data_IF_219797097758
#
_entry.id   IF_219797097758
#
_cell.length_a   1.000
_cell.length_b   1.000
_cell.length_c   1.000
_cell.angle_alpha   90.00
_cell.angle_beta   90.00
_cell.angle_gamma   90.00
#
_symmetry.space_group_name_H-M   'P 1'
#
loop_
_entity.id
_entity.type
_entity.pdbx_description
1 polymer ?
#
# COMPACT_ATOMS: atom_id res chain seq x y z
N UNK A 1 11.00 11.12 -25.46
CA UNK A 1 10.49 9.69 -24.96
C UNK A 1 9.95 9.54 -25.84
N UNK A 2 10.84 7.86 -25.64
CA UNK A 2 10.07 7.20 -26.45
C UNK A 2 8.74 5.82 -26.13
N UNK A 3 8.01 5.95 -27.27
CA UNK A 3 6.64 5.64 -27.22
C UNK A 3 6.36 4.17 -26.09
N UNK A 4 7.33 3.63 -26.59
CA UNK A 4 7.28 2.22 -25.77
C UNK A 4 7.51 3.01 -23.80
N UNK A 5 8.60 3.63 -23.80
CA UNK A 5 8.72 4.20 -22.10
C UNK A 5 7.74 5.07 -22.23
N UNK A 6 6.74 5.64 -22.72
CA UNK A 6 5.93 6.27 -22.15
C UNK A 6 4.32 5.17 -21.57
N UNK A 7 4.34 4.21 -22.24
CA UNK A 7 3.41 3.07 -22.42
C UNK A 7 3.77 2.16 -21.26
N UNK A 8 5.42 1.85 -20.70
CA UNK A 8 5.87 1.34 -19.70
C UNK A 8 4.96 2.57 -18.58
N UNK A 9 5.48 3.57 -18.39
CA UNK A 9 5.19 4.74 -17.42
C UNK A 9 3.83 4.46 -17.31
N UNK A 10 2.82 4.36 -18.06
CA UNK A 10 1.53 4.45 -18.17
C UNK A 10 1.02 3.02 -17.56
N UNK A 11 1.40 2.05 -17.92
CA UNK A 11 0.83 0.92 -17.62
C UNK A 11 1.56 0.74 -15.74
N UNK A 12 2.18 1.19 -15.52
CA UNK A 12 3.21 1.33 -14.14
C UNK A 12 2.31 1.81 -12.76
N UNK A 13 1.93 3.20 -14.04
CA UNK A 13 0.88 4.45 -12.88
C UNK A 13 -0.16 3.79 -13.03
N UNK A 14 -0.96 2.99 -13.86
CA UNK A 14 -2.22 2.48 -13.67
C UNK A 14 -2.41 1.75 -12.78
N UNK A 15 -1.33 0.54 -12.71
CA UNK A 15 -1.16 -0.59 -11.36
C UNK A 15 -0.79 0.17 -10.14
N UNK A 16 -0.06 0.88 -9.92
CA UNK A 16 -0.31 1.83 -8.44
C UNK A 16 -0.75 2.07 -7.71
N UNK A 17 -0.99 3.08 -8.80
CA UNK A 17 -2.64 3.80 -8.45
C UNK A 17 -3.81 3.04 -7.94
N UNK A 18 -4.18 1.77 -8.76
CA UNK A 18 -5.32 1.13 -8.77
C UNK A 18 -5.18 0.20 -7.35
N UNK A 19 -3.74 -0.01 -7.24
CA UNK A 19 -3.79 -1.46 -6.44
C UNK A 19 -3.22 -1.10 -5.03
N UNK A 20 -2.67 0.02 -4.62
CA UNK A 20 -1.91 0.76 -3.85
C UNK A 20 -2.71 0.60 -2.54
N UNK A 21 -4.04 0.97 -2.52
CA UNK A 21 -5.57 1.39 -1.93
C UNK A 21 -6.00 0.08 -1.40
N UNK A 22 -6.15 -0.46 -2.97
CA UNK A 22 -6.87 -1.75 -2.69
C UNK A 22 -6.44 -2.93 -1.20
N UNK A 23 -7.15 -3.51 -1.01
CA UNK A 23 -6.12 -4.79 0.25
C UNK A 23 -5.52 -5.72 -0.56
N UNK A 24 -5.11 -5.52 -2.42
CA UNK A 24 -4.28 -6.71 -3.12
C UNK A 24 -2.64 -6.64 -3.44
N UNK A 25 -1.84 -6.07 -2.46
CA UNK A 25 -0.49 -5.33 -2.71
C UNK A 25 0.17 -4.84 -3.78
N UNK A 26 -0.02 -3.84 -4.00
CA UNK A 26 0.86 -3.06 -4.81
C UNK A 26 2.01 -3.14 -5.51
N UNK A 27 2.88 -3.63 -4.18
CA UNK A 27 4.26 -4.37 -4.46
C UNK A 27 4.12 -5.15 -5.23
N UNK A 28 3.35 -6.47 -5.28
CA UNK A 28 3.43 -7.55 -5.93
C UNK A 28 3.17 -7.23 -7.56
N UNK A 29 2.12 -6.81 -7.87
CA UNK A 29 1.81 -5.95 -8.95
C UNK A 29 2.88 -5.79 -9.87
N UNK A 30 3.41 -4.43 -8.92
CA UNK A 30 4.58 -3.71 -9.72
C UNK A 30 5.71 -4.66 -10.08
N UNK A 31 6.13 -5.35 -9.21
CA UNK A 31 7.06 -6.25 -9.21
C UNK A 31 6.96 -7.46 -10.77
N UNK A 32 6.14 -7.95 -11.11
CA UNK A 32 5.28 -9.17 -11.97
C UNK A 32 5.11 -8.00 -13.35
N UNK A 33 4.36 -6.77 -13.07
CA UNK A 33 4.24 -6.22 -14.05
C UNK A 33 5.56 -5.34 -14.39
N UNK A 34 6.51 -4.88 -14.11
CA UNK A 34 7.70 -4.44 -14.97
C UNK A 34 8.34 -5.63 -14.96
N UNK A 35 8.62 -6.54 -14.82
CA UNK A 35 9.25 -8.01 -15.29
C UNK A 35 9.04 -8.34 -16.43
N UNK A 36 7.57 -8.36 -16.61
CA UNK A 36 6.88 -8.54 -17.95
C UNK A 36 6.79 -7.11 -18.85
N UNK A 37 6.99 -6.30 -18.66
CA UNK A 37 7.14 -5.30 -19.97
C UNK A 37 8.55 -4.81 -19.66
N UNK A 38 9.01 -5.31 -19.26
CA UNK A 38 11.02 -5.48 -18.82
C UNK A 38 11.08 -3.74 -19.37
N UNK A 39 11.11 -3.34 -17.25
CA UNK A 39 10.85 -2.09 -17.05
C UNK A 39 11.84 -2.51 -15.97
N UNK A 40 13.01 -2.57 -15.63
CA UNK A 40 13.72 -2.87 -14.42
C UNK A 40 15.17 -2.59 -14.39
N UNK A 41 15.65 -2.63 -13.22
CA UNK A 41 17.08 -1.75 -12.67
C UNK A 41 16.75 -0.77 -11.90
N UNK A 42 17.74 0.29 -11.97
CA UNK A 42 17.90 1.50 -11.21
C UNK A 42 16.61 2.34 -11.86
N UNK A 43 16.43 2.48 -12.93
CA UNK A 43 15.60 2.99 -13.12
C UNK A 43 14.11 2.98 -13.06
N UNK A 44 13.70 1.57 -12.53
CA UNK A 44 12.47 1.10 -12.36
C UNK A 44 11.94 1.59 -10.91
N UNK A 45 13.47 1.10 -9.89
CA UNK A 45 13.69 1.76 -8.48
C UNK A 45 13.56 3.61 -8.76
N UNK A 46 13.54 4.15 -9.05
CA UNK A 46 13.40 5.78 -8.87
C UNK A 46 11.73 6.20 -9.27
N UNK A 47 11.78 5.16 -10.30
CA UNK A 47 10.23 5.53 -11.03
C UNK A 47 8.74 5.00 -9.93
N UNK A 48 9.20 3.78 -9.47
CA UNK A 48 8.63 3.38 -7.99
C UNK A 48 8.19 4.24 -7.30
N UNK A 49 9.38 4.92 -6.78
CA UNK A 49 9.02 5.82 -5.44
C UNK A 49 7.96 7.18 -6.07
N UNK A 50 8.37 7.44 -7.18
CA UNK A 50 7.83 8.49 -7.95
C UNK A 50 6.30 8.05 -8.13
N UNK A 51 5.83 7.03 -8.74
CA UNK A 51 4.49 6.60 -8.75
C UNK A 51 3.73 6.66 -7.60
N UNK A 52 4.44 6.28 -6.12
CA UNK A 52 4.11 6.09 -4.84
C UNK A 52 3.64 7.48 -4.24
N UNK A 53 4.38 8.14 -4.87
CA UNK A 53 3.93 9.83 -4.14
C UNK A 53 2.85 10.17 -4.96
N UNK A 54 2.61 9.59 -5.97
CA UNK A 54 1.68 10.18 -7.14
C UNK A 54 0.24 9.32 -6.55
N UNK A 55 0.11 8.08 -5.96
CA UNK A 55 -0.82 7.82 -4.96
C UNK A 55 -1.20 8.24 -3.77
N UNK A 56 -0.12 8.75 -3.04
CA UNK A 56 -0.38 9.27 -1.68
C UNK A 56 -0.60 10.61 -1.54
N UNK A 57 -0.73 11.49 -2.85
CA UNK A 57 -0.76 12.57 -3.29
C UNK A 57 -2.63 12.42 -3.49
N UNK A 58 -3.08 11.55 -4.14
CA UNK A 58 -4.56 11.28 -4.20
C UNK A 58 -5.20 11.27 -2.96
N UNK A 59 -5.21 10.31 -2.15
CA UNK A 59 -5.73 10.12 -0.16
C UNK A 59 -5.20 11.46 -0.10
N UNK A 60 -4.06 12.40 0.25
CA UNK A 60 -4.51 13.66 0.70
C UNK A 60 -5.03 14.45 -0.35
N UNK A 61 -5.53 14.68 -1.12
CA UNK A 61 -5.99 15.41 -2.01
C UNK A 61 -7.82 14.82 -2.04
N UNK A 62 -8.31 13.49 -1.92
CA UNK A 62 -9.63 13.56 -1.34
C UNK A 62 -10.03 13.74 -0.05
N UNK A 63 -9.26 13.49 1.12
CA UNK A 63 -9.41 13.84 2.51
C UNK A 63 -8.61 15.42 2.88
N UNK A 64 -8.25 16.17 1.88
CA UNK A 64 -7.88 17.46 2.37
C UNK A 64 -8.92 18.46 3.29
N UNK A 65 -9.92 18.05 2.94
CA UNK A 65 -10.67 19.10 3.80
C UNK A 65 -10.74 18.58 5.30
N UNK A 66 -10.68 16.90 5.63
CA UNK A 66 -9.84 16.40 6.84
C UNK A 66 -8.57 16.64 7.24
N UNK A 67 -7.73 16.93 6.58
CA UNK A 67 -5.98 16.45 6.75
C UNK A 67 -6.00 18.30 7.34
N UNK A 68 -6.83 18.95 7.08
CA UNK A 68 -6.63 20.70 6.95
C UNK A 68 -6.75 20.73 8.17
N UNK A 69 -8.56 20.27 8.23
CA UNK A 69 -8.73 20.89 9.90
C UNK A 69 -8.14 20.16 11.48
N UNK A 70 -7.27 18.96 10.69
CA UNK A 70 -6.97 18.35 11.57
C UNK A 70 -5.45 18.84 11.81
N UNK A 71 -4.73 19.54 10.84
CA UNK A 71 -3.76 20.46 10.73
C UNK A 71 -4.02 21.83 11.54
N UNK A 72 -4.79 22.66 11.63
CA UNK A 72 -5.19 23.98 12.06
C UNK A 72 -5.92 23.72 13.54
N UNK A 73 -6.69 22.71 13.77
CA UNK A 73 -6.94 22.23 15.27
C UNK A 73 -5.67 21.67 15.93
N UNK A 74 -5.06 21.26 15.60
CA UNK A 74 -3.55 20.86 15.81
C UNK A 74 -3.12 21.06 17.32
N UNK A 75 -3.33 22.85 17.84
CA UNK A 75 -2.71 23.54 18.67
C UNK A 75 -3.90 23.63 19.53
N UNK A 76 -5.03 23.39 19.41
CA UNK A 76 -6.34 23.95 20.53
C UNK A 76 -7.46 22.97 20.20
N UNK A 77 -7.47 21.77 19.29
CA UNK A 77 -8.55 20.69 19.30
C UNK A 77 -8.43 19.10 20.21
N UNK A 78 -8.66 18.71 20.94
CA UNK A 78 -8.58 17.80 21.71
C UNK A 78 -8.40 16.31 20.71
N UNK A 79 -10.01 16.44 19.67
CA UNK A 79 -10.23 15.60 18.55
C UNK A 79 -8.87 15.55 17.45
N UNK A 80 -8.93 16.67 17.71
CA UNK A 80 -7.15 16.93 16.32
C UNK A 80 -6.20 15.88 16.44
N UNK A 81 -5.70 16.46 18.35
CA UNK A 81 -4.28 15.99 19.16
C UNK A 81 -4.79 14.36 19.00
N UNK A 82 -5.98 14.10 19.66
CA UNK A 82 -6.25 12.42 19.95
C UNK A 82 -5.82 11.86 18.78
N UNK A 83 -6.59 12.71 17.20
CA UNK A 83 -6.62 11.52 16.08
C UNK A 83 -5.42 11.29 15.26
N UNK A 84 -4.39 12.54 15.57
CA UNK A 84 -2.81 12.57 14.94
C UNK A 84 -2.43 11.79 16.39
N UNK A 85 -2.38 11.55 18.09
CA UNK A 85 -1.54 11.02 18.45
C UNK A 85 -1.72 9.32 18.00
N UNK A 86 -3.06 8.85 17.86
CA UNK A 86 -3.44 7.47 17.37
C UNK A 86 -2.88 7.20 16.03
N UNK A 87 -2.49 8.47 15.05
CA UNK A 87 -2.25 7.99 13.90
C UNK A 87 -0.79 8.09 13.79
N UNK A 88 0.04 8.56 15.44
CA UNK A 88 1.78 8.16 14.93
C UNK A 88 1.68 7.10 16.05
N UNK A 89 1.13 6.73 16.94
CA UNK A 89 1.16 5.62 17.86
C UNK A 89 0.93 3.75 16.70
N UNK A 90 -0.08 4.61 15.41
CA UNK A 90 0.15 3.25 14.52
C UNK A 90 1.67 3.38 13.71
N UNK A 91 1.52 4.73 13.54
CA UNK A 91 2.82 4.56 12.58
C UNK A 91 4.56 4.37 12.81
N UNK A 92 4.55 4.31 14.68
CA UNK A 92 5.86 3.86 15.06
C UNK A 92 6.14 2.46 14.53
N UNK A 93 5.77 1.57 15.00
CA UNK A 93 6.18 0.30 15.28
C UNK A 93 6.46 -0.51 14.09
N UNK A 94 5.95 0.63 12.63
CA UNK A 94 6.45 -0.32 11.35
C UNK A 94 7.56 0.58 10.97
N UNK A 95 7.55 1.73 11.27
CA UNK A 95 9.20 2.46 10.97
C UNK A 95 10.33 1.96 12.07
N UNK A 96 9.91 1.33 12.90
CA UNK A 96 11.19 1.07 14.00
C UNK A 96 11.74 -0.33 13.50
N UNK A 97 10.74 -1.34 13.06
CA UNK A 97 11.27 -2.62 12.07
C UNK A 97 11.81 -2.29 11.30
N UNK A 98 10.91 -1.60 10.04
CA UNK A 98 11.33 -1.20 8.60
C UNK A 98 12.96 -0.47 8.47
N UNK A 99 13.10 0.24 9.40
CA UNK A 99 14.77 0.76 9.64
C UNK A 99 15.73 -0.07 10.21
N UNK A 100 15.23 -1.07 11.24
CA UNK A 100 15.81 -1.79 11.48
C UNK A 100 16.13 -3.13 10.58
N UNK A 101 15.06 -4.12 10.07
CA UNK A 101 15.76 -4.70 9.59
C UNK A 101 15.06 -4.71 7.40
N UNK A 102 15.39 -3.41 7.37
CA UNK A 102 15.55 -3.04 5.59
C UNK A 102 15.86 -3.70 4.38
N UNK A 103 17.10 -4.01 5.00
CA UNK A 103 18.69 -4.22 4.32
C UNK A 103 18.23 -5.98 4.20
N UNK A 104 17.57 -6.43 5.18
CA UNK A 104 17.50 -8.37 5.36
C UNK A 104 16.51 -8.35 4.57
N UNK A 105 15.12 -7.59 5.09
CA UNK A 105 13.68 -7.30 4.05
C UNK A 105 13.64 -7.59 2.62
N UNK A 106 14.41 -6.51 2.12
CA UNK A 106 15.21 -6.41 0.53
C UNK A 106 15.84 -8.00 0.45
N UNK A 107 16.71 -8.03 1.01
CA UNK A 107 17.64 -9.17 0.65
C UNK A 107 16.82 -10.43 0.56
N UNK A 108 16.36 -10.68 1.45
CA UNK A 108 15.61 -12.14 1.42
C UNK A 108 13.89 -12.24 1.13
N UNK A 109 13.23 -11.86 1.31
CA UNK A 109 11.45 -11.43 0.80
C UNK A 109 11.54 -10.98 -0.28
N UNK A 110 12.34 -9.70 -0.79
CA UNK A 110 11.75 -8.99 -2.11
C UNK A 110 11.63 -10.55 -3.64
N UNK A 111 11.35 -10.96 -3.32
CA UNK A 111 10.81 -11.79 -4.87
C UNK A 111 9.54 -12.46 -5.01
N UNK A 112 9.59 -12.83 -6.35
CA UNK A 112 8.06 -13.34 -6.73
C UNK A 112 7.58 -14.37 -6.18
N UNK A 113 7.98 -15.41 -5.56
CA UNK A 113 7.88 -16.72 -4.46
C UNK A 113 7.30 -16.07 -3.27
N UNK A 114 7.69 -15.29 -2.73
CA UNK A 114 7.64 -14.51 -1.11
C UNK A 114 6.73 -13.94 -1.76
N UNK A 115 6.46 -12.86 -2.45
CA UNK A 115 5.28 -11.93 -2.94
C UNK A 115 3.72 -12.86 -2.86
N UNK A 116 3.72 -14.22 -3.95
CA UNK A 116 3.02 -15.11 -4.41
C UNK A 116 2.24 -15.87 -3.12
N UNK A 117 3.41 -15.87 -2.17
CA UNK A 117 2.93 -17.01 -0.41
C UNK A 117 2.39 -16.29 0.11
N UNK A 118 2.56 -14.69 0.09
CA UNK A 118 2.42 -14.05 0.84
C UNK A 118 0.85 -13.63 0.49
N UNK A 119 0.58 -13.25 -0.61
CA UNK A 119 -0.12 -12.98 -1.16
C UNK A 119 -1.49 -14.13 -1.07
N UNK A 120 -1.37 -15.41 -1.05
CA UNK A 120 -2.38 -16.79 -0.77
C UNK A 120 -2.56 -16.85 0.25
N UNK A 121 -1.76 -16.17 1.02
CA UNK A 121 -2.03 -16.33 2.81
C UNK A 121 -2.44 -15.68 3.16
N UNK A 122 -2.33 -13.78 3.21
CA UNK A 122 -3.27 -12.76 3.59
C UNK A 122 -4.52 -12.94 2.57
N UNK A 123 -4.92 -13.70 1.58
CA UNK A 123 -6.27 -13.86 1.30
C UNK A 123 -6.86 -15.23 1.94
N UNK A 124 -6.03 -15.68 2.56
CA UNK A 124 -6.95 -16.95 3.74
C UNK A 124 -7.21 -16.10 5.01
N UNK A 125 -6.32 -15.66 5.25
CA UNK A 125 -6.28 -14.39 6.35
C UNK A 125 -7.55 -13.52 6.39
N UNK A 126 -7.61 -12.59 5.39
CA UNK A 126 -8.62 -11.86 5.05
C UNK A 126 -10.13 -12.76 4.90
N UNK A 127 -10.06 -13.82 4.17
CA UNK A 127 -11.48 -14.74 4.33
C UNK A 127 -11.61 -15.13 5.89
N UNK A 128 -10.73 -15.44 6.51
CA UNK A 128 -11.23 -15.91 8.16
C UNK A 128 -11.66 -14.57 8.45
N UNK A 129 -10.84 -13.23 8.56
CA UNK A 129 -11.09 -12.48 9.53
C UNK A 129 -12.71 -12.22 8.98
N UNK A 130 -13.08 -12.18 7.79
CA UNK A 130 -14.19 -11.46 7.48
C UNK A 130 -15.88 -12.60 7.73
N UNK A 131 -15.05 -13.99 7.90
CA UNK A 131 -15.71 -14.78 8.63
C UNK A 131 -16.48 -15.11 9.87
N UNK A 132 -15.51 -14.14 10.93
CA UNK A 132 -15.81 -13.91 12.48
C UNK A 132 -16.89 -12.90 12.44
N UNK A 133 -17.53 -13.23 13.58
CA UNK A 133 -18.48 -11.75 14.35
C UNK A 133 -17.31 -11.07 15.08
N UNK A 134 -17.52 -10.23 14.61
CA UNK A 134 -16.79 -8.45 15.12
C UNK A 134 -17.78 -7.65 15.69
N UNK A 135 -17.52 -7.72 17.21
CA UNK A 135 -17.96 -6.35 18.05
C UNK A 135 -17.34 -5.32 18.11
N UNK A 136 -18.24 -4.45 16.98
CA UNK A 136 -17.58 -3.07 16.27
C UNK A 136 -17.78 -1.94 18.13
N UNK A 137 -16.57 -1.83 17.70
CA UNK A 137 -16.58 -0.47 19.35
C UNK A 137 -15.69 1.23 18.54
N UNK A 138 -15.43 1.04 17.63
CA UNK A 138 -15.22 2.12 16.63
C UNK A 138 -16.09 1.98 15.74
N UNK A 139 -17.04 3.06 15.12
CA UNK A 139 -18.03 3.07 13.87
C UNK A 139 -16.95 4.27 12.92
N UNK A 140 -15.91 5.26 13.89
CA UNK A 140 -15.45 5.98 12.69
C UNK A 140 -14.12 6.32 13.13
N UNK A 141 -13.36 6.62 12.50
CA UNK A 141 -11.75 7.05 12.84
C UNK A 141 -11.52 8.05 14.17
N UNK A 142 -12.61 8.67 14.75
CA UNK A 142 -12.52 9.95 16.02
C UNK A 142 -12.93 8.66 17.27
N UNK A 143 -13.75 7.87 16.66
CA UNK A 143 -14.39 6.71 18.00
C UNK A 143 -12.89 6.22 18.46
N UNK A 144 -11.74 5.69 17.49
CA UNK A 144 -10.74 5.20 17.66
C UNK A 144 -9.85 5.08 18.86
N UNK A 145 -9.61 4.39 20.24
CA UNK A 145 -8.74 4.09 20.92
C UNK A 145 -7.37 4.49 20.63
N UNK A 146 -6.31 4.68 21.52
CA UNK A 146 -5.22 4.23 21.37
C UNK A 146 -4.59 2.84 21.28
N UNK A 147 -5.16 2.08 21.89
CA UNK A 147 -5.00 0.79 22.31
C UNK A 147 -5.32 -0.43 20.71
N UNK A 148 -6.31 0.41 19.93
CA UNK A 148 -6.53 -0.08 18.44
C UNK A 148 -5.69 0.34 17.60
N UNK A 149 -5.41 2.06 17.64
CA UNK A 149 -4.52 2.13 16.81
C UNK A 149 -2.79 1.50 16.84
N UNK A 150 -2.31 1.07 18.11
CA UNK A 150 -1.64 0.58 18.55
C UNK A 150 -1.49 -0.69 17.95
N UNK A 151 -2.65 -1.89 17.74
CA UNK A 151 -2.85 -2.82 17.36
C UNK A 151 -2.70 -3.00 16.02
N UNK A 152 -3.62 -2.03 15.41
CA UNK A 152 -3.28 -1.82 13.80
C UNK A 152 -1.38 -1.35 13.41
N UNK A 153 -1.38 -0.60 14.31
CA UNK A 153 0.09 0.15 14.38
C UNK A 153 1.40 -1.48 14.07
N UNK A 154 1.00 -2.44 14.78
CA UNK A 154 1.60 -3.73 14.46
C UNK A 154 1.36 -4.66 13.43
N UNK A 155 0.07 -4.55 13.13
CA UNK A 155 -0.92 -5.43 12.49
C UNK A 155 0.24 -4.88 10.76
N UNK A 156 0.36 -3.46 10.84
CA UNK A 156 1.01 -2.96 9.88
C UNK A 156 2.60 -3.63 9.47
N UNK A 157 3.09 -3.87 10.55
CA UNK A 157 4.45 -4.40 10.35
C UNK A 157 4.44 -5.80 9.31
N UNK A 158 3.39 -6.50 9.31
CA UNK A 158 3.33 -7.28 8.38
C UNK A 158 3.29 -7.19 6.81
N UNK A 159 3.18 -6.01 6.64
CA UNK A 159 3.17 -5.29 5.34
C UNK A 159 4.76 -4.88 5.02
N UNK A 160 5.35 -5.30 5.60
CA UNK A 160 7.07 -5.57 5.81
C UNK A 160 7.48 -6.81 4.81
N UNK A 161 6.48 -7.11 4.99
CA UNK A 161 6.61 -8.58 4.10
C UNK A 161 6.04 -8.19 2.61
N UNK A 162 6.85 -8.58 1.58
CA UNK A 162 6.55 -8.38 0.05
C UNK A 162 5.17 -8.90 -0.28
N UNK A 163 3.90 -8.47 -0.66
CA UNK A 163 2.83 -9.60 -1.19
C UNK A 163 1.93 -9.18 0.12
N UNK A 164 1.92 -8.98 1.36
CA UNK A 164 0.85 -9.12 2.36
C UNK A 164 0.21 -8.04 2.00
N UNK A 165 0.47 -6.73 1.46
CA UNK A 165 -0.06 -5.39 1.16
C UNK A 165 -0.53 -4.60 2.93
N UNK A 166 -0.25 -3.77 2.76
CA UNK A 166 -0.10 -2.55 3.72
C UNK A 166 -1.27 -2.31 4.28
N UNK A 167 -2.20 -1.86 3.30
CA UNK A 167 -3.80 -1.53 2.83
C UNK A 167 -4.30 -2.61 3.99
N UNK A 168 -3.94 -3.89 3.17
CA UNK A 168 -4.85 -5.33 3.46
C UNK A 168 -4.47 -5.45 5.30
N UNK A 169 -3.20 -5.47 5.72
CA UNK A 169 -3.18 -5.51 6.88
C UNK A 169 -3.61 -4.61 8.12
N UNK A 170 -3.28 -3.40 7.78
CA UNK A 170 -3.96 -2.17 8.48
C UNK A 170 -5.68 -2.52 8.03
N UNK A 171 -6.33 -2.88 7.39
CA UNK A 171 -8.17 -2.49 7.22
C UNK A 171 -8.00 -4.30 8.19
N UNK A 172 -8.00 -5.05 7.59
CA UNK A 172 -7.81 -6.58 8.42
C UNK A 172 -7.86 -6.17 10.26
N UNK A 173 -6.83 -5.70 10.09
CA UNK A 173 -6.28 -5.67 11.47
C UNK A 173 -6.83 -5.04 12.35
N UNK A 174 -7.75 -3.71 11.54
CA UNK A 174 -8.56 -2.43 12.12
C UNK A 174 -9.71 -3.73 12.47
N UNK A 175 -10.59 -4.36 11.59
CA UNK A 175 -11.60 -5.16 11.70
C UNK A 175 -11.46 -6.16 12.68
N UNK A 176 -10.21 -7.06 13.11
CA UNK A 176 -9.87 -7.93 14.18
C UNK A 176 -9.89 -7.05 15.60
N UNK A 177 -9.45 -5.86 15.69
CA UNK A 177 -9.55 -5.06 16.74
C UNK A 177 -11.05 -3.82 16.91
N UNK A 178 -11.97 -4.41 16.20
CA UNK A 178 -13.20 -3.70 16.55
C UNK A 178 -13.64 -2.30 15.61
N UNK A 179 -12.72 -1.83 14.46
CA UNK A 179 -13.37 -1.23 13.95
C UNK A 179 -14.21 -1.37 12.64
N UNK A 180 -15.14 -0.86 12.56
CA UNK A 180 -16.26 -0.76 11.45
C UNK A 180 -15.65 -0.80 9.81
N UNK A 181 -15.84 -1.53 8.97
CA UNK A 181 -14.71 -1.38 7.66
C UNK A 181 -14.96 0.03 7.04
N UNK A 182 -15.78 0.69 7.47
CA UNK A 182 -15.66 2.08 6.48
C UNK A 182 -13.84 2.85 7.64
N UNK A 183 -14.48 2.41 8.98
CA UNK A 183 -13.35 3.14 9.76
C UNK A 183 -12.15 2.80 9.84
N UNK A 184 -11.89 1.14 9.46
CA UNK A 184 -10.33 0.49 9.44
C UNK A 184 -9.66 1.23 8.26
N UNK A 185 -10.63 0.85 6.80
CA UNK A 185 -10.21 1.34 5.35
C UNK A 185 -9.57 2.77 5.95
N UNK A 186 -10.46 3.58 6.10
CA UNK A 186 -10.29 5.34 5.93
C UNK A 186 -9.24 5.41 7.52
N UNK A 187 -9.55 4.52 8.33
CA UNK A 187 -7.58 4.47 9.25
C UNK A 187 -6.48 4.14 8.17
N UNK A 188 -6.47 3.26 7.56
CA UNK A 188 -5.81 2.71 6.41
C UNK A 188 -4.88 3.47 5.74
N UNK A 189 -6.35 4.90 5.10
CA UNK A 189 -5.36 5.77 4.17
C UNK A 189 -4.82 6.63 4.97
N UNK A 190 -5.22 7.23 6.25
CA UNK A 190 -4.76 8.14 6.76
C UNK A 190 -3.67 7.49 7.65
N UNK A 191 -3.27 6.20 8.03
CA UNK A 191 -2.06 6.09 8.30
C UNK A 191 -0.73 5.97 7.16
N UNK A 192 -1.72 5.68 5.88
CA UNK A 192 -0.82 5.30 4.33
C UNK A 192 0.19 6.99 4.39
N UNK A 193 -0.44 8.20 4.59
CA UNK A 193 -0.19 9.14 4.57
C UNK A 193 1.22 9.61 4.96
N UNK A 194 1.33 9.63 6.58
CA UNK A 194 3.01 9.67 6.68
C UNK A 194 3.58 8.32 6.77
N UNK A 195 3.35 6.85 6.71
CA UNK A 195 4.43 5.97 6.80
C UNK A 195 4.45 5.92 4.99
N UNK A 196 4.03 6.07 4.06
CA UNK A 196 4.63 6.21 2.39
C UNK A 196 5.37 7.20 2.08
N UNK A 197 4.47 8.68 2.89
CA UNK A 197 5.73 9.60 2.10
C UNK A 197 7.12 9.71 3.21
N UNK A 198 7.16 9.04 4.63
CA UNK A 198 8.33 8.23 5.56
C UNK A 198 8.93 7.50 4.79
N UNK A 199 8.37 6.21 4.12
CA UNK A 199 8.97 5.24 3.50
C UNK A 199 9.51 6.53 1.97
N UNK A 200 8.60 6.87 1.28
CA UNK A 200 9.05 7.45 -0.09
C UNK A 200 10.50 8.57 0.11
N UNK A 201 10.63 9.62 1.13
CA UNK A 201 11.40 10.63 1.58
C UNK A 201 12.46 9.70 2.22
N UNK A 202 12.25 8.44 2.45
CA UNK A 202 13.70 7.62 3.07
C UNK A 202 14.60 7.11 1.64
N UNK A 203 13.42 6.54 0.72
CA UNK A 203 14.15 5.80 -0.38
C UNK A 203 14.93 7.03 -1.19
N UNK A 204 13.88 8.03 -1.25
CA UNK A 204 14.56 9.35 -2.45
C UNK A 204 16.26 9.63 -1.80
N UNK A 205 16.03 9.84 -0.68
CA UNK A 205 17.45 10.03 -0.02
C UNK A 205 18.46 9.42 -0.57
N UNK A 206 18.41 7.79 0.03
CA UNK A 206 19.04 6.46 -0.58
C UNK A 206 19.28 6.37 -1.77
N UNK A 207 18.26 6.60 -2.70
CA UNK A 207 18.62 6.44 -3.96
C UNK A 207 18.62 7.66 -5.14
N UNK A 208 19.33 8.85 -4.05
CA UNK A 208 19.18 10.20 -4.82
C UNK A 208 19.96 10.02 -6.05
N UNK A 209 20.93 9.29 -6.25
CA UNK A 209 21.78 9.13 -7.46
C UNK A 209 21.31 8.53 -8.68
N UNK A 210 20.40 7.99 -8.35
CA UNK A 210 19.89 7.21 -9.65
C UNK A 210 18.45 8.20 -10.44
N UNK A 211 17.96 9.32 -9.52
CA UNK A 211 17.51 10.14 -10.67
C UNK A 211 18.11 11.20 -11.27
N UNK A 212 17.78 10.89 -12.27
CA UNK A 212 18.37 11.61 -13.74
C UNK A 212 17.34 13.02 -14.08
N UNK A 213 17.72 13.98 -14.79
CA UNK A 213 16.60 14.85 -15.48
C UNK A 213 15.96 14.64 -16.48
N UNK A 214 17.00 13.73 -17.16
CA UNK A 214 16.28 13.00 -18.47
C UNK A 214 14.90 12.27 -18.33
N UNK A 215 15.01 11.38 -17.13
CA UNK A 215 13.57 10.50 -16.68
C UNK A 215 12.65 11.54 -16.45
N UNK A 216 12.79 12.53 -15.99
CA UNK A 216 11.22 13.76 -15.48
C UNK A 216 10.34 13.60 -16.48
N UNK A 217 10.31 13.63 -17.80
CA UNK A 217 9.07 12.93 -18.77
C UNK A 217 8.38 11.99 -18.21
N UNK A 218 9.13 10.64 -18.07
CA UNK A 218 8.60 10.04 -17.86
C UNK A 218 8.05 9.62 -15.98
N UNK A 219 8.89 9.90 -15.38
CA UNK A 219 8.17 9.96 -14.03
C UNK A 219 6.96 11.27 -13.84
N UNK A 220 7.22 11.86 -14.48
CA UNK A 220 5.61 13.05 -14.19
C UNK A 220 4.33 11.79 -15.09
N UNK A 221 4.86 11.35 -16.03
CA UNK A 221 3.80 10.69 -16.76
C UNK A 221 3.30 9.75 -15.74
N UNK A 222 4.23 8.89 -15.43
CA UNK A 222 4.10 7.70 -14.18
C UNK A 222 3.20 8.48 -12.83
N UNK A 223 3.71 9.33 -11.83
CA UNK A 223 2.85 10.09 -11.51
C UNK A 223 1.56 10.37 -11.47
N UNK A 224 1.55 11.21 -12.76
CA UNK A 224 0.03 11.38 -13.12
C UNK A 224 -0.80 10.60 -13.20
N UNK A 225 -0.56 9.49 -13.88
CA UNK A 225 -1.30 7.75 -14.06
C UNK A 225 -1.80 7.46 -12.84
N UNK A 226 -0.75 7.56 -11.69
CA UNK A 226 -0.35 6.67 -10.50
C UNK A 226 -1.86 7.95 -9.62
N UNK A 227 -1.69 8.81 -9.81
CA UNK A 227 -2.32 10.03 -8.78
C UNK A 227 -3.97 9.60 -9.44
N UNK A 228 -4.51 9.48 -10.91
CA UNK A 228 -5.38 9.87 -11.56
C UNK A 228 -6.26 8.30 -11.26
N UNK A 229 -5.46 7.34 -11.38
CA UNK A 229 -6.34 6.15 -10.92
C UNK A 229 -6.35 5.51 -9.60
N UNK A 230 -5.49 5.95 -8.91
CA UNK A 230 -5.17 5.91 -7.33
C UNK A 230 -6.70 6.95 -6.48
N UNK A 231 -6.94 7.98 -7.26
CA UNK A 231 -8.62 9.00 -6.95
C UNK A 231 -9.62 8.16 -7.34
N UNK A 232 -9.45 7.23 -8.26
CA UNK A 232 -10.82 6.90 -8.82
C UNK A 232 -10.64 5.24 -7.86
N UNK A 233 -9.69 4.76 -7.74
CA UNK A 233 -9.94 3.35 -6.67
C UNK A 233 -10.49 3.52 -5.44
N UNK A 234 -9.60 4.62 -4.66
CA UNK A 234 -9.83 5.16 -3.60
C UNK A 234 -11.46 5.42 -2.93
N UNK A 235 -12.29 5.98 -3.91
CA UNK A 235 -13.55 6.33 -3.79
C UNK A 235 -14.26 5.17 -4.60
N UNK A 236 -13.98 4.47 -5.44
CA UNK A 236 -14.46 2.84 -5.73
C UNK A 236 -14.31 2.06 -4.73
N UNK A 237 -13.60 2.32 -3.90
CA UNK A 237 -13.01 1.28 -2.54
C UNK A 237 -14.28 1.67 -1.33
N UNK A 238 -14.22 3.17 -0.81
CA UNK A 238 -14.67 3.71 0.08
C UNK A 238 -16.39 2.83 -0.68
N UNK A 239 -17.38 3.39 -1.63
CA UNK A 239 -18.45 3.35 -2.50
C UNK A 239 -18.77 1.75 -1.87
N UNK A 240 -17.66 1.04 -2.42
CA UNK A 240 -17.63 -0.70 -2.54
C UNK A 240 -18.06 -1.70 -1.16
N UNK A 241 -17.22 -1.00 0.09
CA UNK A 241 -16.83 -1.06 1.33
C UNK A 241 -18.00 -0.83 2.33
N UNK A 242 -19.11 -0.08 1.74
CA UNK A 242 -20.34 0.42 2.13
C UNK A 242 -21.18 -0.78 2.33
N UNK A 243 -21.30 -1.85 1.41
CA UNK A 243 -22.38 -2.47 0.70
C UNK A 243 -21.67 -3.82 0.50
N UNK A 244 -20.20 -4.15 0.75
CA UNK A 244 -20.07 -5.36 -0.10
C UNK A 244 -18.67 -5.86 0.93
N UNK A 245 -18.40 -6.89 1.20
CA UNK A 245 -16.38 -7.11 1.99
C UNK A 245 -15.54 -7.76 1.11
N UNK A 246 -14.93 -7.85 1.83
CA UNK A 246 -13.72 -8.01 1.40
C UNK A 246 -12.94 -8.80 0.93
N UNK A 247 -14.48 -10.20 0.57
CA UNK A 247 -13.79 -11.53 0.03
C UNK A 247 -13.64 -11.63 -1.30
N UNK A 248 -14.05 -10.66 -1.88
CA UNK A 248 -13.38 -10.64 -3.77
C UNK A 248 -12.27 -10.26 -3.58
N UNK A 249 -11.39 -9.04 -3.20
CA UNK A 249 -10.07 -9.14 -2.80
C UNK A 249 -9.33 -9.90 -2.25
N UNK A 250 -9.85 -10.92 -1.10
CA UNK A 250 -8.86 -12.03 -0.91
C UNK A 250 -9.19 -13.46 -1.92
N UNK A 251 -10.35 -13.24 -2.28
CA UNK A 251 -10.27 -14.38 -3.75
C UNK A 251 -9.70 -14.26 -5.06
N UNK A 252 -9.27 -12.89 -4.73
CA UNK A 252 -8.39 -12.48 -6.00
C UNK A 252 -6.95 -12.59 -5.51
N UNK A 253 -6.48 -11.92 -4.72
CA UNK A 253 -5.03 -12.55 -4.23
C UNK A 253 -4.79 -14.09 -4.26
N UNK A 254 -5.83 -14.81 -3.81
CA UNK A 254 -5.84 -16.23 -3.69
C UNK A 254 -5.49 -17.15 -5.16
N UNK A 255 -5.99 -16.44 -6.10
CA UNK A 255 -6.24 -16.78 -7.07
C UNK A 255 -5.01 -16.18 -8.35
N UNK A 256 -4.16 -14.87 -7.90
CA UNK A 256 -3.41 -14.40 -8.68
C UNK A 256 -1.96 -14.74 -7.73
N UNK A 257 -1.73 -14.86 -6.22
CA UNK A 257 -0.81 -15.59 -5.90
C UNK A 257 -0.56 -17.16 -6.89
N UNK A 258 -1.77 -17.53 -6.41
CA UNK A 258 -1.73 -19.29 -7.01
C UNK A 258 -0.98 -19.48 -8.51
N UNK A 259 -1.50 -18.58 -9.56
CA UNK A 259 -1.28 -18.21 -10.93
C UNK A 259 0.43 -17.93 -11.23
N UNK A 260 1.02 -16.87 -10.16
CA UNK A 260 2.05 -16.95 -10.08
C UNK A 260 3.03 -18.18 -9.95
N UNK A 261 3.04 -18.93 -8.49
CA UNK A 261 3.35 -20.16 -8.12
C UNK A 261 3.13 -21.41 -9.23
N UNK A 262 1.94 -21.22 -9.91
CA UNK A 262 1.80 -22.33 -11.16
C UNK A 262 3.13 -21.79 -11.91
N UNK A 263 3.12 -20.68 -12.22
CA UNK A 263 4.15 -20.08 -13.50
C UNK A 263 5.24 -20.51 -13.24
N UNK A 264 5.69 -20.54 -12.32
CA UNK A 264 7.05 -21.36 -11.15
C UNK A 264 7.30 -22.25 -11.28
N UNK A 265 6.38 -22.94 -10.92
CA UNK A 265 6.36 -24.88 -10.94
C UNK A 265 6.36 -24.90 -12.39
N UNK A 266 5.52 -24.96 -13.64
CA UNK A 266 5.43 -25.20 -14.80
C UNK A 266 6.77 -24.05 -15.85
N UNK A 267 7.77 -23.42 -15.10
CA UNK A 267 8.70 -23.22 -16.04
C UNK A 267 7.97 -22.13 -17.16
N UNK A 268 6.87 -21.43 -16.88
CA UNK A 268 6.08 -20.12 -17.77
C UNK A 268 6.69 -19.08 -18.33
N UNK A 269 7.45 -18.84 -16.86
CA UNK A 269 8.00 -17.61 -16.69
C UNK A 269 9.38 -17.79 -15.64
N UNK A 270 10.25 -17.29 -16.44
CA UNK A 270 11.56 -17.25 -15.02
C UNK A 270 11.67 -16.29 -14.30
N UNK A 271 11.21 -16.41 -13.50
CA UNK A 271 11.47 -14.78 -12.06
C UNK A 271 12.86 -15.31 -11.92
N UNK A 272 13.52 -15.53 -11.78
CA UNK A 272 14.88 -15.52 -11.49
C UNK A 272 15.67 -13.97 -11.68
N UNK A 273 15.11 -13.57 -12.64
CA UNK A 273 15.76 -12.08 -12.94
C UNK A 273 14.82 -11.15 -12.33
N UNK A 274 13.49 -11.47 -11.67
CA UNK A 274 12.75 -10.51 -11.35
C UNK A 274 13.13 -10.02 -10.03
N UNK A 275 14.39 -9.62 -9.77
CA UNK A 275 15.06 -9.33 -8.70
C UNK A 275 15.31 -7.31 -8.83
N UNK A 276 14.20 -6.63 -7.87
CA UNK A 276 14.36 -5.38 -7.59
C UNK A 276 15.81 -5.08 -8.04
#
# INVERSE_FOLDING_TARGET
MELWVAFQAFILGLVEGVTEFLPISSTGHQIIVADLIDFTGDRAMAFNIIIQLGAILAVIWEYRVTVLSVITGLPTRKPAQRFTANLLVAFFPAVILGLAFADDIHKYLFNPITVATALVIGGFVMLWAEKRDHKISAHSVDDMTWQQALKVGLAQCLALIPGTSRSGSTIIGGLLFGMSRKAATEFSFFLAMPTMTGAAVYSAYKYRHLFQMSDLPVFALGFLFSFIFAMIAVKALLKFIGNHSYAVFAWYRIGFGALILLSWQLNWVDWSTAQP
#
